data_IF_635352611685
#
_entry.id   IF_635352611685
#
_cell.length_a   1.000
_cell.length_b   1.000
_cell.length_c   1.000
_cell.angle_alpha   90.00
_cell.angle_beta   90.00
_cell.angle_gamma   90.00
#
_symmetry.space_group_name_H-M   'P 1'
#
loop_
_entity.id
_entity.type
_entity.pdbx_description
1 polymer ?
#
# COMPACT_ATOMS: atom_id res chain seq x y z
N UNK A 1 -2.18 20.72 -22.53
CA UNK A 1 -0.76 20.00 -21.48
C UNK A 1 -0.03 18.95 -22.76
N UNK A 2 1.02 19.54 -21.94
CA UNK A 2 1.79 18.20 -23.19
C UNK A 2 1.81 16.85 -21.99
N UNK A 3 1.79 16.05 -23.41
CA UNK A 3 1.53 14.46 -22.81
C UNK A 3 2.99 14.13 -22.50
N UNK A 4 3.02 13.54 -21.06
CA UNK A 4 3.99 13.42 -20.39
C UNK A 4 4.16 12.02 -21.14
N UNK A 5 5.43 11.16 -21.84
CA UNK A 5 5.66 10.22 -22.07
C UNK A 5 5.30 9.44 -20.70
N UNK A 6 5.02 7.78 -21.11
CA UNK A 6 4.58 7.30 -20.21
C UNK A 6 5.61 6.31 -19.37
N UNK A 7 7.05 6.60 -19.44
CA UNK A 7 8.09 6.45 -19.27
C UNK A 7 8.58 7.72 -18.45
N UNK A 8 8.27 8.56 -18.31
CA UNK A 8 8.43 10.12 -17.66
C UNK A 8 7.43 10.08 -16.34
N UNK A 9 6.34 9.69 -16.47
CA UNK A 9 5.58 8.97 -15.43
C UNK A 9 5.76 7.79 -14.51
N UNK A 10 6.42 6.60 -14.96
CA UNK A 10 6.96 6.06 -14.38
C UNK A 10 8.04 6.17 -13.18
N UNK A 11 8.76 7.32 -14.12
CA UNK A 11 10.50 7.60 -13.25
C UNK A 11 9.89 8.47 -12.40
N UNK A 12 8.84 9.03 -12.54
CA UNK A 12 8.24 9.95 -11.50
C UNK A 12 7.47 9.04 -10.32
N UNK A 13 6.78 8.05 -10.71
CA UNK A 13 6.32 7.23 -9.75
C UNK A 13 7.24 6.57 -8.68
N UNK A 14 9.06 6.03 -9.84
CA UNK A 14 9.98 5.54 -9.05
C UNK A 14 10.77 6.48 -7.93
N UNK A 15 10.41 7.93 -8.41
CA UNK A 15 11.32 8.81 -7.29
C UNK A 15 10.10 8.90 -6.29
N UNK A 16 8.93 8.78 -6.37
CA UNK A 16 8.31 9.08 -4.89
C UNK A 16 8.46 7.51 -4.29
N UNK A 17 8.42 6.71 -4.87
CA UNK A 17 8.40 5.22 -4.27
C UNK A 17 9.92 4.41 -3.30
N UNK A 18 11.08 5.46 -4.19
CA UNK A 18 12.11 5.98 -3.28
C UNK A 18 12.02 6.16 -1.85
N UNK A 19 11.51 7.55 -1.66
CA UNK A 19 11.29 8.27 -0.66
C UNK A 19 10.66 7.90 0.08
N UNK A 20 9.30 7.15 -0.54
CA UNK A 20 8.91 5.90 0.68
C UNK A 20 9.19 5.15 1.29
N UNK A 21 10.26 3.99 0.32
CA UNK A 21 11.16 3.18 1.20
C UNK A 21 12.21 3.68 1.77
N UNK A 22 12.63 4.53 1.65
CA UNK A 22 13.54 5.51 2.73
C UNK A 22 13.11 5.80 3.42
N UNK A 23 11.98 6.22 3.71
CA UNK A 23 10.79 6.78 5.11
C UNK A 23 10.83 5.52 5.72
N UNK A 24 10.47 3.91 5.12
CA UNK A 24 10.13 3.05 6.12
C UNK A 24 11.39 2.25 6.45
N UNK A 25 12.87 2.20 5.93
CA UNK A 25 13.88 1.69 6.44
C UNK A 25 14.64 2.34 6.75
N UNK A 26 14.62 3.67 6.96
CA UNK A 26 15.24 4.36 7.19
C UNK A 26 15.11 5.54 8.38
N UNK A 27 14.18 6.68 8.49
CA UNK A 27 13.65 7.98 8.95
C UNK A 27 12.76 7.02 10.15
N UNK A 28 12.25 6.35 9.78
CA UNK A 28 11.05 5.64 10.51
C UNK A 28 11.95 4.84 11.89
N UNK A 29 12.28 3.97 11.84
CA UNK A 29 13.45 3.15 12.59
C UNK A 29 14.28 3.95 13.25
N UNK A 30 15.16 4.87 12.64
CA UNK A 30 16.02 5.92 13.50
C UNK A 30 15.22 7.13 14.50
N UNK A 31 13.64 7.32 14.15
CA UNK A 31 13.07 8.35 14.73
C UNK A 31 12.51 7.29 15.89
N UNK A 32 12.18 6.38 15.58
CA UNK A 32 11.89 5.46 17.13
C UNK A 32 12.75 4.84 17.92
N UNK A 33 14.60 5.00 17.43
CA UNK A 33 15.37 4.53 18.21
C UNK A 33 16.13 6.07 18.88
N UNK A 34 16.17 6.93 18.27
CA UNK A 34 16.85 7.97 18.61
C UNK A 34 16.10 9.46 19.64
N UNK A 35 14.97 9.08 18.87
CA UNK A 35 13.97 9.74 19.79
C UNK A 35 12.60 9.71 20.35
N UNK A 36 12.00 8.57 19.95
CA UNK A 36 10.94 8.08 21.03
C UNK A 36 11.22 6.87 22.05
N UNK A 37 11.91 6.02 21.50
CA UNK A 37 12.46 5.31 22.03
C UNK A 37 13.10 6.04 24.31
N UNK A 38 14.31 7.11 23.85
CA UNK A 38 15.16 7.57 24.97
C UNK A 38 13.76 8.37 25.57
N UNK A 39 12.77 8.57 25.09
CA UNK A 39 11.81 9.27 26.22
C UNK A 39 10.40 8.64 26.68
N UNK A 40 11.06 7.25 26.50
CA UNK A 40 10.10 6.17 27.23
C UNK A 40 9.04 5.38 26.53
N UNK A 41 9.08 5.64 25.01
CA UNK A 41 7.94 5.13 24.15
C UNK A 41 7.49 3.54 24.39
N UNK A 42 9.20 3.17 24.22
CA UNK A 42 8.71 1.16 24.42
C UNK A 42 8.12 1.03 25.51
N UNK A 43 8.65 1.91 27.05
CA UNK A 43 7.75 0.93 28.19
C UNK A 43 6.81 1.24 28.66
N UNK A 44 6.40 2.51 27.93
CA UNK A 44 4.51 2.47 27.93
C UNK A 44 3.95 1.48 27.27
N UNK A 45 4.23 1.05 26.01
CA UNK A 45 3.29 0.61 25.53
C UNK A 45 3.80 -1.29 26.13
N UNK A 46 4.87 -1.36 26.69
CA UNK A 46 5.24 -3.21 26.27
C UNK A 46 4.67 -3.69 28.03
N UNK A 47 3.89 -3.01 29.16
CA UNK A 47 4.01 -3.14 30.14
C UNK A 47 2.17 -3.31 30.38
N UNK A 48 1.12 -2.66 29.32
CA UNK A 48 -0.11 -3.10 29.01
C UNK A 48 -0.58 -1.76 30.44
N UNK A 49 0.14 -0.76 30.89
CA UNK A 49 -0.27 -0.10 31.53
C UNK A 49 -1.08 1.13 30.60
N UNK A 50 -1.75 0.98 29.94
CA UNK A 50 -2.67 2.00 29.22
C UNK A 50 -2.41 3.74 29.91
N UNK A 51 -2.63 3.73 31.31
CA UNK A 51 -2.80 5.13 31.89
C UNK A 51 -1.26 5.57 31.27
N UNK A 52 -0.01 4.79 31.73
CA UNK A 52 1.00 5.33 31.61
C UNK A 52 1.47 5.89 29.90
N UNK A 53 0.75 5.06 28.92
CA UNK A 53 0.56 5.55 27.88
C UNK A 53 0.01 6.65 27.58
N UNK A 54 -1.11 7.07 27.93
CA UNK A 54 -2.20 8.07 28.01
C UNK A 54 -1.15 9.10 28.34
N UNK A 55 -0.70 9.31 29.39
CA UNK A 55 0.18 10.12 30.06
C UNK A 55 1.37 10.63 29.49
N UNK A 56 2.28 9.50 28.81
CA UNK A 56 3.42 9.80 28.25
C UNK A 56 3.02 10.68 26.74
N UNK A 57 1.87 10.10 26.49
CA UNK A 57 1.19 10.85 25.16
C UNK A 57 0.87 12.01 25.24
N UNK A 58 0.07 12.58 26.36
CA UNK A 58 -0.33 14.39 26.92
C UNK A 58 0.94 14.92 27.04
N UNK A 59 2.41 14.46 27.11
CA UNK A 59 3.49 15.13 27.75
C UNK A 59 4.36 15.35 26.48
N UNK A 60 3.68 13.95 25.44
CA UNK A 60 5.35 14.28 23.91
C UNK A 60 4.38 13.98 22.97
N UNK A 61 3.03 15.14 22.54
CA UNK A 61 2.30 14.73 22.08
C UNK A 61 3.20 15.08 20.45
N UNK A 62 3.76 16.14 20.25
CA UNK A 62 4.52 16.27 18.86
C UNK A 62 5.15 14.84 18.74
N UNK A 63 5.70 14.55 19.15
CA UNK A 63 6.73 13.54 19.29
C UNK A 63 5.77 12.51 18.33
N UNK A 64 4.98 11.80 18.86
CA UNK A 64 3.51 11.03 18.50
C UNK A 64 3.42 11.56 17.00
N UNK A 65 2.66 12.92 17.20
CA UNK A 65 2.22 13.09 15.65
C UNK A 65 3.12 12.87 14.68
N UNK A 66 4.56 13.80 15.02
CA UNK A 66 5.63 13.35 13.94
C UNK A 66 5.68 12.20 13.51
N UNK A 67 5.78 11.00 14.37
CA UNK A 67 6.37 9.48 14.24
C UNK A 67 5.08 8.88 13.51
N UNK A 68 3.53 9.16 14.00
CA UNK A 68 2.26 8.86 13.30
C UNK A 68 2.66 8.96 11.36
N UNK A 69 2.83 11.22 11.22
CA UNK A 69 2.15 11.42 10.60
C UNK A 69 3.53 11.20 9.66
N UNK A 70 4.80 11.03 9.69
CA UNK A 70 6.15 10.09 8.66
C UNK A 70 5.41 8.66 8.38
N UNK A 71 4.36 7.55 9.24
CA UNK A 71 4.32 6.57 8.84
C UNK A 71 3.11 6.58 7.45
N UNK A 72 2.38 7.69 7.82
CA UNK A 72 0.98 7.89 7.51
C UNK A 72 1.54 8.33 5.90
N UNK A 73 2.42 9.17 5.71
CA UNK A 73 3.24 10.08 4.35
C UNK A 73 3.50 9.13 3.67
N UNK A 74 4.85 8.09 4.41
CA UNK A 74 5.24 6.78 3.77
C UNK A 74 4.32 6.05 3.16
N UNK A 75 3.09 5.88 3.39
CA UNK A 75 2.02 5.09 2.50
C UNK A 75 1.58 5.67 1.61
N UNK A 76 0.80 6.71 1.93
CA UNK A 76 0.16 7.67 1.54
C UNK A 76 0.86 7.98 -0.49
N UNK A 77 2.36 8.33 0.33
CA UNK A 77 3.17 8.36 -1.29
C UNK A 77 3.40 6.67 -2.17
N UNK A 78 3.09 5.68 -1.75
CA UNK A 78 2.58 4.22 -2.02
C UNK A 78 1.52 4.14 -2.92
N UNK A 79 0.53 5.21 -2.71
CA UNK A 79 -1.01 5.07 -3.32
C UNK A 79 -0.85 4.63 -4.99
N UNK A 80 -0.29 4.94 -5.70
CA UNK A 80 -0.18 4.63 -7.12
C UNK A 80 0.55 3.17 -7.33
N UNK A 81 1.48 2.44 -6.44
CA UNK A 81 2.76 1.51 -7.06
C UNK A 81 1.46 0.68 -7.09
N UNK A 82 0.53 -0.06 -6.64
CA UNK A 82 -0.09 -0.90 -7.21
C UNK A 82 -0.50 -1.11 -8.70
N UNK A 83 -1.18 0.32 -9.26
CA UNK A 83 -1.77 0.42 -10.46
C UNK A 83 -0.15 0.89 -11.42
N UNK A 84 0.94 1.22 -10.55
CA UNK A 84 1.93 0.90 -11.42
C UNK A 84 2.48 -0.47 -11.58
N UNK A 85 2.50 -1.73 -10.94
CA UNK A 85 2.87 -2.70 -10.33
C UNK A 85 2.05 -3.61 -11.43
N UNK A 86 0.70 -3.10 -11.80
CA UNK A 86 -0.80 -3.72 -13.12
C UNK A 86 -0.14 -3.64 -14.42
N UNK A 87 -0.32 -1.69 -14.70
CA UNK A 87 0.41 -1.61 -15.56
C UNK A 87 1.99 -2.03 -16.40
N UNK A 88 2.64 -2.35 -15.59
CA UNK A 88 3.74 -3.06 -16.51
C UNK A 88 3.73 -4.52 -16.70
N UNK A 89 2.81 -4.94 -15.64
CA UNK A 89 2.29 -6.90 -15.82
C UNK A 89 1.33 -6.86 -16.61
N UNK A 90 0.12 -6.29 -17.39
CA UNK A 90 -0.56 -5.84 -18.47
C UNK A 90 0.32 -5.81 -19.38
N UNK A 91 1.48 -4.59 -19.74
CA UNK A 91 2.10 -4.56 -20.84
C UNK A 91 2.97 -5.52 -21.36
N UNK A 92 3.65 -6.38 -20.38
CA UNK A 92 4.83 -7.62 -20.36
C UNK A 92 3.63 -8.68 -21.22
N UNK A 93 2.15 -8.73 -20.28
CA UNK A 93 1.44 -9.89 -20.89
C UNK A 93 0.96 -9.43 -22.44
N UNK A 94 0.63 -8.45 -22.61
CA UNK A 94 0.45 -7.97 -24.19
C UNK A 94 1.63 -8.33 -25.08
N UNK A 95 2.78 -7.85 -25.04
CA UNK A 95 3.94 -7.98 -25.31
C UNK A 95 4.69 -9.90 -25.53
N UNK A 96 3.62 -10.63 -24.87
CA UNK A 96 3.92 -11.86 -24.83
C UNK A 96 2.66 -12.50 -25.78
N UNK A 97 2.06 -11.97 -26.42
CA UNK A 97 0.34 -12.27 -26.88
C UNK A 97 1.00 -11.98 -28.79
N UNK A 98 0.50 -12.68 -29.51
CA UNK A 98 0.01 -12.69 -30.82
C UNK A 98 -0.53 -11.18 -31.15
N UNK A 99 -0.28 -11.07 -32.58
CA UNK A 99 -0.18 -9.47 -33.04
C UNK A 99 -1.86 -9.27 -33.48
N UNK A 100 -2.38 -10.23 -33.20
CA UNK A 100 -4.11 -9.96 -33.32
C UNK A 100 -4.70 -9.26 -31.75
N UNK A 101 -4.19 -9.94 -31.07
CA UNK A 101 -4.35 -9.27 -29.92
C UNK A 101 -3.61 -8.12 -28.85
N UNK A 102 -2.83 -7.61 -29.70
CA UNK A 102 -1.89 -6.38 -29.55
C UNK A 102 -3.03 -5.37 -29.89
N UNK A 103 -3.30 -5.14 -30.64
CA UNK A 103 -4.24 -3.96 -31.35
C UNK A 103 -5.24 -3.08 -29.97
N UNK A 104 -5.92 -4.64 -29.69
CA UNK A 104 -7.29 -4.25 -28.47
C UNK A 104 -6.63 -3.78 -27.38
N UNK A 105 -5.87 -4.23 -26.55
CA UNK A 105 -4.96 -3.89 -25.11
C UNK A 105 -4.03 -2.83 -25.29
N UNK A 106 -3.34 -2.49 -26.71
CA UNK A 106 -2.96 -0.93 -26.53
C UNK A 106 -4.06 0.15 -26.20
N UNK A 107 -5.12 -0.25 -27.07
CA UNK A 107 -6.09 0.86 -26.90
C UNK A 107 -6.66 0.84 -25.65
N UNK A 108 -6.54 -0.22 -24.98
CA UNK A 108 -7.53 -0.34 -23.28
C UNK A 108 -6.42 0.42 -22.35
N UNK A 109 -4.91 0.57 -22.53
CA UNK A 109 -4.21 0.85 -21.40
C UNK A 109 -4.05 2.51 -21.93
N UNK A 110 -4.48 2.61 -23.07
CA UNK A 110 -4.87 4.11 -23.63
C UNK A 110 -6.08 5.04 -22.78
N UNK A 111 -7.22 4.13 -23.00
CA UNK A 111 -8.53 4.97 -22.59
C UNK A 111 -8.38 4.62 -20.97
N UNK A 112 -7.81 3.77 -20.25
CA UNK A 112 -7.43 3.88 -18.40
C UNK A 112 -6.72 5.01 -18.44
N UNK A 113 -5.69 5.19 -19.33
CA UNK A 113 -4.86 6.35 -19.15
C UNK A 113 -5.39 7.51 -19.03
N UNK A 114 -6.23 8.20 -19.88
CA UNK A 114 -7.29 9.17 -20.06
C UNK A 114 -8.46 9.27 -19.11
N UNK A 115 -8.81 8.07 -18.82
CA UNK A 115 -9.40 8.12 -17.53
C UNK A 115 -9.08 8.28 -16.05
N UNK A 116 -7.80 7.87 -15.71
CA UNK A 116 -7.23 8.30 -14.59
C UNK A 116 -7.00 9.87 -14.72
N UNK A 117 -6.74 10.40 -15.61
CA UNK A 117 -6.39 12.15 -16.15
C UNK A 117 -7.88 12.36 -15.48
N UNK A 118 -8.63 12.11 -16.29
CA UNK A 118 -10.46 13.15 -16.30
C UNK A 118 -10.60 12.72 -14.90
N UNK A 119 -10.54 11.34 -13.99
CA UNK A 119 -10.84 11.71 -12.80
C UNK A 119 -10.13 12.52 -11.70
N UNK A 120 -9.12 12.92 -12.04
CA UNK A 120 -8.38 13.90 -11.88
C UNK A 120 -8.58 15.16 -11.69
N UNK A 121 -9.48 15.92 -13.12
CA UNK A 121 -9.78 16.93 -13.50
C UNK A 121 -11.61 17.04 -13.03
N UNK A 122 -12.71 16.25 -12.79
CA UNK A 122 -13.40 16.26 -12.46
C UNK A 122 -14.28 16.65 -11.28
N UNK A 123 -13.45 17.03 -10.44
CA UNK A 123 -13.92 17.87 -9.41
C UNK A 123 -13.73 18.95 -9.37
N UNK A 124 -14.00 19.70 -10.93
CA UNK A 124 -14.59 20.42 -11.06
C UNK A 124 -15.66 21.31 -12.32
N UNK A 125 -16.46 20.02 -12.56
CA UNK A 125 -17.70 20.65 -13.63
C UNK A 125 -18.90 19.37 -13.31
N UNK A 126 -19.85 19.01 -12.49
CA UNK A 126 -20.97 19.09 -13.07
C UNK A 126 -21.24 18.88 -14.57
N UNK A 127 -22.35 17.71 -14.78
CA UNK A 127 -23.71 17.74 -15.82
C UNK A 127 -23.34 17.74 -17.77
N UNK A 128 -22.95 17.05 -18.13
CA UNK A 128 -24.14 16.56 -19.13
C UNK A 128 -24.13 15.50 -20.09
N UNK A 129 -25.06 15.08 -20.26
CA UNK A 129 -25.94 13.46 -21.05
C UNK A 129 -24.91 13.44 -22.01
N UNK A 130 -25.07 11.48 -22.41
CA UNK A 130 -25.62 11.39 -23.62
C UNK A 130 -25.05 10.04 -23.59
N UNK A 131 -26.02 8.89 -23.88
CA UNK A 131 -25.99 7.56 -24.16
C UNK A 131 -26.37 7.36 -25.74
N UNK A 132 -26.28 6.77 -26.50
CA UNK A 132 -27.04 5.50 -26.49
C UNK A 132 -25.57 4.14 -27.60
N UNK A 133 -26.62 2.82 -26.68
CA UNK A 133 -25.85 1.83 -27.56
C UNK A 133 -25.55 1.34 -28.98
N UNK A 134 -24.61 0.58 -29.23
CA UNK A 134 -24.97 -0.42 -30.17
C UNK A 134 -23.98 -2.19 -29.42
N UNK A 135 -25.15 -3.06 -29.15
CA UNK A 135 -24.46 -4.03 -29.10
C UNK A 135 -23.97 -4.98 -30.00
N UNK A 136 -23.53 -5.20 -30.15
CA UNK A 136 -22.60 -6.22 -30.96
C UNK A 136 -22.52 -7.78 -30.04
N UNK A 137 -23.27 -8.74 -30.15
CA UNK A 137 -23.35 -10.48 -29.76
C UNK A 137 -22.32 -10.46 -30.31
N UNK A 138 -21.19 -10.81 -29.31
CA UNK A 138 -20.20 -11.92 -29.69
C UNK A 138 -20.43 -13.05 -28.87
N UNK A 139 -20.22 -14.23 -29.24
CA UNK A 139 -20.65 -15.63 -29.57
C UNK A 139 -19.98 -15.78 -27.67
N UNK A 140 -20.61 -16.27 -26.83
CA UNK A 140 -19.82 -16.47 -25.31
C UNK A 140 -18.95 -17.42 -25.28
N UNK A 141 -17.99 -17.38 -26.30
CA UNK A 141 -17.31 -18.47 -26.38
C UNK A 141 -15.93 -18.24 -24.76
N UNK A 142 -16.13 -18.70 -23.66
CA UNK A 142 -15.41 -18.49 -22.58
C UNK A 142 -13.75 -18.63 -23.34
N UNK A 143 -12.98 -17.54 -23.21
CA UNK A 143 -11.02 -18.32 -23.72
C UNK A 143 -11.09 -19.47 -23.29
N UNK A 144 -10.25 -20.13 -23.57
CA UNK A 144 -9.65 -21.75 -23.21
C UNK A 144 -9.05 -21.00 -21.87
N UNK A 145 -8.55 -19.90 -21.56
CA UNK A 145 -8.01 -19.16 -20.35
C UNK A 145 -8.57 -18.56 -19.94
N UNK A 146 -10.06 -18.23 -19.33
CA UNK A 146 -10.64 -17.41 -18.44
C UNK A 146 -10.09 -16.52 -17.28
N UNK A 147 -9.43 -17.38 -17.33
CA UNK A 147 -8.24 -17.07 -15.63
C UNK A 147 -6.95 -16.52 -15.86
N UNK A 148 -6.57 -16.16 -16.94
CA UNK A 148 -4.95 -15.53 -17.46
C UNK A 148 -5.17 -14.11 -16.69
N UNK A 149 -4.83 -13.53 -16.10
CA UNK A 149 -3.33 -12.39 -15.47
C UNK A 149 -4.37 -11.09 -14.88
N UNK A 150 -5.14 -10.73 -16.42
CA UNK A 150 -6.19 -9.96 -15.92
C UNK A 150 -6.69 -9.62 -15.01
N UNK A 151 -7.99 -10.21 -14.72
CA UNK A 151 -8.84 -10.40 -13.35
C UNK A 151 -7.67 -10.29 -12.30
N UNK A 152 -6.82 -11.55 -11.90
CA UNK A 152 -5.81 -11.39 -10.92
C UNK A 152 -4.89 -9.97 -10.38
N UNK A 153 -4.61 -9.51 -11.45
CA UNK A 153 -4.36 -8.30 -11.82
C UNK A 153 -4.73 -7.28 -11.30
N UNK A 154 -6.42 -6.69 -11.96
CA UNK A 154 -6.90 -6.38 -11.07
C UNK A 154 -7.47 -6.24 -9.44
N UNK A 155 -7.54 -7.02 -9.45
CA UNK A 155 -7.54 -7.85 -7.85
C UNK A 155 -6.81 -7.75 -6.35
N UNK A 156 -5.40 -7.66 -7.51
CA UNK A 156 -4.28 -7.45 -6.63
C UNK A 156 -4.25 -5.65 -6.63
N UNK A 157 -4.36 -5.02 -7.57
CA UNK A 157 -4.40 -2.94 -7.67
C UNK A 157 -5.69 -2.99 -6.71
N UNK A 158 -6.66 -3.45 -6.72
CA UNK A 158 -7.80 -3.17 -5.58
C UNK A 158 -7.37 -3.20 -4.09
N UNK A 159 -7.18 -4.74 -3.91
CA UNK A 159 -6.71 -5.39 -2.55
C UNK A 159 -4.88 -3.74 -2.38
N UNK A 160 -4.37 -4.24 -3.17
CA UNK A 160 -3.38 -3.24 -2.51
C UNK A 160 -3.63 -1.85 -2.22
N UNK A 161 -4.54 -0.94 -2.84
CA UNK A 161 -5.23 0.38 -2.83
C UNK A 161 -5.66 0.93 -1.85
N UNK A 162 -6.56 -0.76 -1.62
CA UNK A 162 -7.73 -0.46 -0.41
C UNK A 162 -7.14 -0.66 0.89
N UNK A 163 -6.17 -1.46 0.70
CA UNK A 163 -4.81 -1.81 1.65
C UNK A 163 -4.09 -0.33 2.07
N UNK A 164 -3.96 0.26 1.33
CA UNK A 164 -3.18 1.72 1.60
C UNK A 164 -3.99 2.80 2.17
N UNK A 165 -4.89 2.51 1.48
CA UNK A 165 -6.58 3.78 1.77
C UNK A 165 -6.83 3.43 3.55
N UNK A 166 -6.84 1.86 3.82
CA UNK A 166 -7.05 1.75 5.08
C UNK A 166 -6.09 2.13 5.78
N UNK A 167 -4.77 1.85 5.64
CA UNK A 167 -3.54 2.37 6.19
C UNK A 167 -3.36 3.18 6.56
N UNK A 168 -3.71 4.66 6.02
CA UNK A 168 -3.61 5.92 6.31
C UNK A 168 -4.40 6.16 6.31
N UNK A 169 -5.69 5.78 6.66
CA UNK A 169 -7.04 6.25 7.51
C UNK A 169 -6.98 5.87 9.02
N UNK A 170 -6.82 4.39 9.25
CA UNK A 170 -6.78 3.57 10.77
C UNK A 170 -5.69 4.30 10.99
N UNK A 171 -4.36 4.88 10.49
CA UNK A 171 -3.33 5.86 11.23
C UNK A 171 -3.76 6.77 11.87
N UNK A 172 -4.18 8.13 11.06
CA UNK A 172 -5.06 9.16 11.26
C UNK A 172 -6.25 9.52 12.26
N UNK A 173 -7.41 8.38 11.88
CA UNK A 173 -8.29 8.22 12.50
C UNK A 173 -7.86 7.72 14.40
N UNK A 174 -6.85 6.84 14.25
CA UNK A 174 -6.43 6.17 15.24
C UNK A 174 -5.34 7.04 16.39
N UNK A 175 -4.95 8.25 15.45
CA UNK A 175 -3.89 9.45 16.25
C UNK A 175 -4.83 10.25 16.56
N UNK A 176 -6.10 11.04 15.96
CA UNK A 176 -6.65 11.35 16.21
C UNK A 176 -7.59 11.64 17.62
N UNK A 177 -7.92 10.12 17.88
CA UNK A 177 -8.77 9.47 19.18
C UNK A 177 -8.07 9.36 20.21
N UNK A 178 -6.57 8.76 20.13
CA UNK A 178 -5.84 8.43 20.99
C UNK A 178 -5.35 9.63 21.33
N UNK A 179 -5.13 10.98 20.65
CA UNK A 179 -5.01 12.59 21.52
C UNK A 179 -5.52 12.75 22.04
N UNK A 180 -7.08 12.64 21.68
CA UNK A 180 -8.69 13.14 22.37
C UNK A 180 -8.53 12.65 23.39
N UNK A 181 -8.44 10.98 23.65
CA UNK A 181 -8.37 10.40 24.65
C UNK A 181 -7.21 10.89 25.96
N UNK A 182 -6.13 10.98 25.32
CA UNK A 182 -4.80 11.44 26.24
C UNK A 182 -5.08 13.01 26.55
N UNK A 183 -5.90 13.63 25.99
CA UNK A 183 -6.10 14.97 26.52
C UNK A 183 -7.12 15.17 27.70
N UNK A 184 -8.32 14.32 27.24
CA UNK A 184 -9.22 13.81 28.42
C UNK A 184 -9.04 13.68 29.65
N UNK A 185 -7.66 12.54 29.54
CA UNK A 185 -7.01 11.93 30.68
C UNK A 185 -6.14 12.89 31.57
N UNK A 186 -5.60 13.88 30.68
CA UNK A 186 -4.62 14.82 31.65
C UNK A 186 -5.61 15.99 32.27
N UNK A 187 -6.83 15.84 31.75
CA UNK A 187 -7.49 17.04 33.03
C UNK A 187 -8.65 16.24 33.76
N UNK A 188 -8.64 14.87 33.62
CA UNK A 188 -9.56 14.15 34.12
C UNK A 188 -9.07 13.47 35.26
N UNK A 189 -7.85 13.06 34.90
CA UNK A 189 -7.21 11.75 35.73
C UNK A 189 -7.39 10.28 35.54
N UNK A 190 -8.73 10.15 34.49
CA UNK A 190 -9.69 9.26 34.53
C UNK A 190 -9.70 8.61 32.96
N UNK A 191 -9.05 7.12 32.78
CA UNK A 191 -9.19 6.97 31.74
C UNK A 191 -10.39 6.60 30.31
N UNK A 192 -11.07 6.89 29.61
CA UNK A 192 -11.68 6.67 28.78
C UNK A 192 -12.52 4.84 28.80
N UNK A 193 -13.83 4.50 29.32
CA UNK A 193 -13.96 3.71 29.19
C UNK A 193 -14.39 2.51 27.99
N UNK A 194 -13.98 3.12 26.99
CA UNK A 194 -14.15 1.92 26.26
C UNK A 194 -12.61 2.23 25.26
N UNK A 195 -11.39 2.91 25.76
CA UNK A 195 -10.24 3.53 25.06
C UNK A 195 -9.92 1.45 24.60
N UNK A 196 -9.67 0.63 25.50
CA UNK A 196 -9.17 -0.78 24.82
C UNK A 196 -9.51 -1.48 23.39
N UNK A 197 -10.97 -0.60 23.50
CA UNK A 197 -11.84 -1.01 22.25
C UNK A 197 -11.83 -0.35 21.06
N UNK A 198 -11.55 0.93 21.12
CA UNK A 198 -10.95 1.61 20.48
C UNK A 198 -9.43 1.24 19.64
N UNK A 199 -8.74 1.23 20.72
CA UNK A 199 -7.17 1.22 20.56
C UNK A 199 -7.27 -0.30 19.54
N UNK A 200 -8.24 -1.48 20.04
CA UNK A 200 -7.95 -2.47 19.56
C UNK A 200 -8.73 -2.49 17.94
N UNK A 201 -9.77 -1.98 17.96
CA UNK A 201 -10.03 -1.57 16.80
C UNK A 201 -8.97 -0.79 15.76
N UNK A 202 -8.83 0.28 15.89
CA UNK A 202 -7.51 0.69 15.33
C UNK A 202 -6.14 -0.12 14.57
N UNK A 203 -6.03 -0.80 15.72
CA UNK A 203 -4.69 -1.17 15.77
C UNK A 203 -4.95 -2.65 14.80
N UNK A 204 -6.36 -3.44 14.39
CA UNK A 204 -6.91 -4.25 13.07
C UNK A 204 -7.13 -3.96 12.59
N UNK A 205 -7.93 -3.05 12.06
CA UNK A 205 -7.77 -1.65 10.94
C UNK A 205 -6.30 -1.83 10.08
N UNK A 206 -5.59 -1.30 10.81
CA UNK A 206 -4.03 -1.17 10.28
C UNK A 206 -3.45 -1.76 10.56
N UNK A 207 -3.17 -2.84 11.27
CA UNK A 207 -2.05 -3.85 11.44
C UNK A 207 -2.37 -5.26 10.78
N UNK A 208 -3.75 -5.31 10.58
CA UNK A 208 -4.45 -6.73 10.54
C UNK A 208 -5.29 -6.62 8.96
N UNK A 209 -5.96 -5.64 8.86
CA UNK A 209 -7.01 -5.67 7.65
C UNK A 209 -5.89 -5.43 6.46
N UNK A 210 -5.75 -3.91 6.80
CA UNK A 210 -4.64 -3.24 5.36
C UNK A 210 -3.35 -4.00 5.14
N UNK A 211 -2.30 -4.31 5.87
CA UNK A 211 -1.00 -4.93 6.03
C UNK A 211 -1.99 -6.39 5.35
N UNK A 212 -2.99 -7.04 5.49
CA UNK A 212 -3.24 -7.80 5.27
C UNK A 212 -3.64 -8.40 3.48
N UNK A 213 -4.58 -6.77 3.24
CA UNK A 213 -4.79 -6.69 1.58
C UNK A 213 -3.37 -6.04 0.96
N UNK A 214 -2.64 -5.55 1.90
CA UNK A 214 -1.32 -5.35 0.70
C UNK A 214 -0.65 -6.63 0.98
N UNK A 215 -0.72 -7.28 1.82
CA UNK A 215 -0.08 -9.31 1.59
C UNK A 215 -0.91 -9.57 0.45
N UNK A 216 -1.98 -9.87 0.42
CA UNK A 216 -2.28 -10.56 -0.88
C UNK A 216 -2.09 -9.68 -1.62
N UNK A 217 -2.23 -8.33 -2.39
CA UNK A 217 -1.78 -7.51 -3.29
C UNK A 217 0.10 -8.15 -4.00
N UNK A 218 0.60 -8.27 -2.84
CA UNK A 218 1.87 -8.76 -3.50
C UNK A 218 2.36 -9.89 -3.69
N UNK A 219 1.33 -11.00 -2.74
CA UNK A 219 0.95 -12.10 -3.62
C UNK A 219 0.82 -12.78 -5.12
N UNK A 220 -0.49 -11.61 -5.18
CA UNK A 220 -0.71 -11.70 -6.55
C UNK A 220 0.13 -11.51 -7.29
N UNK A 221 0.95 -9.94 -7.43
CA UNK A 221 1.67 -9.34 -8.26
C UNK A 221 3.13 -10.46 -8.41
N UNK A 222 3.12 -10.84 -6.63
CA UNK A 222 4.47 -12.04 -7.17
C UNK A 222 4.27 -13.13 -7.73
N UNK A 223 3.46 -13.93 -7.51
CA UNK A 223 2.43 -14.95 -8.27
C UNK A 223 2.21 -15.11 -9.89
N UNK A 224 1.87 -13.72 -10.34
CA UNK A 224 1.65 -13.24 -11.72
C UNK A 224 3.16 -13.41 -12.81
N UNK A 225 4.16 -12.44 -12.44
CA UNK A 225 5.61 -12.64 -12.63
C UNK A 225 5.92 -14.15 -12.03
N UNK A 226 6.22 -14.94 -11.30
CA UNK A 226 6.86 -16.01 -10.91
C UNK A 226 6.41 -17.19 -11.95
N UNK A 227 5.02 -16.84 -12.17
CA UNK A 227 3.96 -18.14 -13.09
C UNK A 227 4.36 -18.02 -14.68
N UNK A 228 4.75 -16.77 -15.12
CA UNK A 228 5.27 -15.75 -16.67
C UNK A 228 6.60 -16.71 -17.13
N UNK A 229 7.58 -16.31 -15.44
CA UNK A 229 9.15 -16.71 -15.36
C UNK A 229 9.73 -15.94 -16.42
N UNK A 230 11.14 -16.45 -17.23
CA UNK A 230 11.70 -16.19 -18.06
C UNK A 230 11.22 -16.15 -19.77
N UNK A 231 10.00 -17.02 -19.42
CA UNK A 231 9.71 -16.55 -20.79
C UNK A 231 9.23 -14.85 -21.19
N UNK A 232 8.57 -14.30 -19.94
CA UNK A 232 8.35 -13.29 -20.38
C UNK A 232 9.22 -12.05 -19.67
N UNK A 233 9.51 -12.43 -17.91
CA UNK A 233 10.14 -11.03 -17.77
C UNK A 233 12.09 -11.60 -17.48
N UNK A 234 12.66 -10.86 -17.83
CA UNK A 234 14.30 -11.22 -17.38
C UNK A 234 14.70 -11.64 -16.03
N UNK A 235 15.60 -11.99 -15.56
CA UNK A 235 16.08 -12.28 -14.28
C UNK A 235 15.57 -11.89 -12.83
N UNK A 236 16.00 -10.60 -13.12
CA UNK A 236 15.87 -9.59 -11.77
C UNK A 236 14.48 -9.13 -11.48
N UNK A 237 13.66 -9.35 -12.54
CA UNK A 237 11.92 -9.19 -12.11
C UNK A 237 11.28 -10.69 -11.81
N UNK A 238 12.11 -12.00 -11.82
CA UNK A 238 11.95 -13.44 -11.12
C UNK A 238 12.36 -13.30 -9.80
N UNK A 239 13.22 -12.63 -9.14
CA UNK A 239 13.85 -12.42 -8.15
C UNK A 239 12.76 -11.68 -7.30
N UNK A 240 12.28 -10.22 -7.96
CA UNK A 240 11.71 -9.57 -7.90
C UNK A 240 10.55 -10.34 -7.24
N UNK A 241 9.88 -11.19 -8.07
CA UNK A 241 8.67 -11.75 -7.94
C UNK A 241 8.92 -13.01 -6.65
N UNK A 242 9.51 -13.64 -6.33
CA UNK A 242 9.67 -14.27 -4.97
C UNK A 242 10.17 -13.30 -4.04
N UNK A 243 10.77 -12.52 -4.24
CA UNK A 243 11.18 -11.20 -2.84
C UNK A 243 9.33 -11.15 -2.67
N UNK A 244 8.44 -10.98 -3.81
CA UNK A 244 7.05 -9.94 -3.24
C UNK A 244 6.48 -11.30 -2.80
N UNK A 245 6.50 -12.77 -3.01
CA UNK A 245 6.06 -13.90 -2.44
C UNK A 245 6.29 -13.93 -1.05
N UNK A 246 7.73 -13.57 -0.31
CA UNK A 246 8.27 -13.77 0.97
C UNK A 246 7.28 -12.32 1.98
N UNK A 247 7.54 -11.00 1.18
CA UNK A 247 6.87 -9.99 1.79
C UNK A 247 5.57 -10.42 2.35
N UNK A 248 4.86 -11.19 1.00
CA UNK A 248 3.51 -11.58 1.65
C UNK A 248 3.36 -12.46 2.61
N UNK A 249 3.92 -13.46 2.47
CA UNK A 249 4.25 -14.92 3.65
C UNK A 249 4.05 -13.84 4.97
N UNK A 250 5.57 -12.71 5.12
CA UNK A 250 5.50 -12.37 6.16
C UNK A 250 4.95 -11.49 6.62
N UNK A 251 3.90 -10.92 5.94
CA UNK A 251 3.01 -9.54 5.73
C UNK A 251 2.00 -10.10 6.57
N UNK A 252 1.17 -11.73 5.88
CA UNK A 252 0.16 -12.35 6.38
C UNK A 252 0.39 -13.11 7.95
N UNK A 253 1.58 -13.31 8.50
CA UNK A 253 1.84 -13.53 9.52
C UNK A 253 1.54 -13.23 10.52
N UNK A 254 2.18 -11.54 10.00
CA UNK A 254 2.41 -10.22 10.78
C UNK A 254 0.76 -10.12 11.12
N UNK A 255 0.07 -9.76 10.13
CA UNK A 255 -1.66 -9.61 10.33
C UNK A 255 -2.24 -10.51 10.93
N UNK A 256 -1.65 -11.77 11.19
CA UNK A 256 -2.77 -12.83 12.21
C UNK A 256 -1.85 -13.06 13.47
N UNK A 257 -0.63 -12.38 13.63
CA UNK A 257 0.00 -12.13 15.14
C UNK A 257 -0.40 -10.99 15.35
N UNK A 258 -1.13 -10.68 15.20
CA UNK A 258 -1.85 -9.05 15.47
C UNK A 258 -3.25 -9.12 15.63
N UNK A 259 -3.64 -9.83 15.01
CA UNK A 259 -5.43 -10.02 15.14
C UNK A 259 -5.35 -11.19 16.30
N UNK A 260 -4.34 -12.14 17.01
CA UNK A 260 -4.38 -12.71 17.85
C UNK A 260 -4.45 -12.42 19.48
N UNK A 261 -3.59 -11.19 19.34
CA UNK A 261 -3.21 -10.35 20.41
C UNK A 261 -3.30 -8.88 20.37
N UNK A 262 -4.53 -8.22 20.05
CA UNK A 262 -4.27 -6.85 18.98
C UNK A 262 -4.38 -5.83 20.68
N UNK A 263 -4.27 -6.32 21.42
CA UNK A 263 -3.84 -5.11 22.90
C UNK A 263 -2.34 -5.27 22.66
N UNK A 264 -1.42 -6.04 22.46
CA UNK A 264 0.05 -5.44 21.95
C UNK A 264 0.49 -4.88 20.95
N UNK A 265 -0.46 -4.35 19.88
CA UNK A 265 -0.16 -3.06 19.37
C UNK A 265 0.54 -3.47 17.91
N UNK A 266 1.56 -4.60 18.21
CA UNK A 266 2.26 -4.98 17.30
C UNK A 266 3.08 -6.16 17.54
N UNK A 267 3.08 -7.30 16.80
CA UNK A 267 3.86 -8.49 16.78
C UNK A 267 5.33 -8.24 16.20
N UNK A 268 5.95 -9.06 17.06
CA UNK A 268 7.66 -8.95 16.61
C UNK A 268 7.68 -9.16 15.07
N UNK A 269 6.34 -9.70 14.35
CA UNK A 269 6.91 -9.97 13.22
C UNK A 269 6.81 -8.72 12.50
N UNK A 270 5.76 -7.78 12.73
CA UNK A 270 5.06 -6.77 12.27
C UNK A 270 6.24 -6.01 11.70
N UNK A 271 7.55 -5.67 12.63
CA UNK A 271 8.81 -4.87 12.42
C UNK A 271 9.53 -5.31 10.70
N UNK A 272 9.86 -6.64 11.14
CA UNK A 272 10.58 -7.74 9.94
C UNK A 272 10.05 -7.20 8.56
N UNK A 273 8.35 -7.64 8.48
CA UNK A 273 7.39 -7.83 7.49
C UNK A 273 7.16 -6.44 6.99
N UNK A 274 7.51 -5.02 7.70
CA UNK A 274 7.49 -3.30 7.40
C UNK A 274 9.13 -3.15 6.39
N UNK A 275 9.79 -3.69 7.41
CA UNK A 275 11.41 -3.61 6.73
C UNK A 275 11.50 -4.68 5.32
N UNK A 276 10.58 -5.74 5.67
CA UNK A 276 11.13 -6.96 4.09
C UNK A 276 10.11 -5.89 2.67
N UNK A 277 8.89 -5.41 3.32
CA UNK A 277 8.18 -4.87 2.21
C UNK A 277 8.84 -3.21 1.73
N UNK A 278 9.88 -2.47 2.73
CA UNK A 278 10.70 -1.07 2.65
C UNK A 278 11.80 -1.90 1.57
N UNK A 279 11.91 -2.84 1.73
CA UNK A 279 13.42 -3.91 0.58
C UNK A 279 12.88 -3.71 -0.44
N UNK A 280 11.63 -4.42 -0.60
CA UNK A 280 10.64 -4.46 -2.10
C UNK A 280 10.38 -3.63 -2.69
N UNK A 281 10.02 -2.47 -2.11
CA UNK A 281 9.81 -1.22 -2.32
C UNK A 281 10.99 -0.70 -3.01
N UNK A 282 11.89 -0.43 -2.33
CA UNK A 282 13.56 0.17 -2.95
C UNK A 282 13.65 -0.60 -4.13
N UNK A 283 13.69 -1.93 -4.31
CA UNK A 283 14.12 -2.48 -5.14
C UNK A 283 13.06 -2.13 -6.21
N UNK A 284 11.93 -2.30 -6.33
CA UNK A 284 11.21 -1.56 -7.04
C UNK A 284 11.30 -0.01 -7.96
N UNK A 285 11.34 0.65 -6.76
CA UNK A 285 11.93 2.15 -7.29
C UNK A 285 13.21 1.90 -7.91
N UNK A 286 14.45 1.34 -7.34
CA UNK A 286 15.43 1.29 -8.34
C UNK A 286 15.27 0.71 -9.63
N UNK A 287 14.26 -0.33 -10.27
CA UNK A 287 13.68 -0.52 -11.27
C UNK A 287 13.22 0.48 -12.39
N UNK A 288 12.25 1.36 -11.66
CA UNK A 288 11.90 2.08 -12.58
C UNK A 288 12.53 3.22 -12.91
N UNK A 289 13.61 4.43 -12.10
CA UNK A 289 13.98 5.24 -11.89
C UNK A 289 15.59 4.41 -12.98
N UNK A 290 15.78 3.31 -13.28
CA UNK A 290 16.82 3.11 -14.35
C UNK A 290 16.38 2.80 -16.09
N UNK A 291 14.99 2.77 -15.90
CA UNK A 291 14.10 2.75 -17.30
C UNK A 291 15.13 4.49 -18.10
N UNK A 292 15.36 4.35 -18.58
CA UNK A 292 15.93 5.34 -19.77
C UNK A 292 15.10 5.90 -21.05
N UNK A 293 15.42 7.12 -20.29
CA UNK A 293 14.52 8.47 -20.95
C UNK A 293 15.08 8.39 -22.91
N UNK A 294 13.65 8.20 -23.58
CA UNK A 294 14.48 8.79 -25.04
C UNK A 294 15.11 9.79 -25.36
#
# INVERSE_FOLDING_TARGET
MRKRSLLARLRTNGFYYLVSSLLLLVAIPLYQVLVLNPTGFSDTRTMGHLNDYLFWLGNHTPLFVIYRGLLAIAFAILFTMPYTLYRIIVAQEILGRSPDEESIAEAEIELEENEELEELAEEETEANEIEPEEETTEENTMPEFAWRGKGFAIIAVWTGTAGIVLFVLGTVLGTIYLLNASHGFMQTGEAPVNIGTFDAIFTITTNTVSIGLIAISSMFFGAMIARAGKRLWPGNWLWFSYMALAVAALLSGSAVGVASAPSTGQATLTTFAILLFGIWNLWHSIMLLRLKAE
#
